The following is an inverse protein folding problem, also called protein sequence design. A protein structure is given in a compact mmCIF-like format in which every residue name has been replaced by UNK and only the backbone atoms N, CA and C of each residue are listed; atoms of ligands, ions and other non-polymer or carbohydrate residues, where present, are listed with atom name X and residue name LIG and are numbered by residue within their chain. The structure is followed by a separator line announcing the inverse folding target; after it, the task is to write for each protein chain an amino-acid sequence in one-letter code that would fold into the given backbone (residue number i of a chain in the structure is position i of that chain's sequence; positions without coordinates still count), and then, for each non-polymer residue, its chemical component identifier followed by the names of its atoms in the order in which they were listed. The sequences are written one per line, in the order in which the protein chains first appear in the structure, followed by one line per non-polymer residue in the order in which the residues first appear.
data_IF_327171315517
#
_entry.id   IF_327171315517
#
_cell.length_a   1.000
_cell.length_b   1.000
_cell.length_c   1.000
_cell.angle_alpha   90.00
_cell.angle_beta   90.00
_cell.angle_gamma   90.00
#
_symmetry.space_group_name_H-M   'P 1'
#
loop_
_entity.id
_entity.type
_entity.pdbx_description
1 polymer ?
#
# COMPACT_ATOMS: atom_id res chain seq x y z
N UNK A 1 57.06 -24.77 27.38
CA UNK A 1 55.85 -25.75 26.77
C UNK A 1 54.92 -24.37 26.38
N UNK A 2 54.61 -24.02 25.12
CA UNK A 2 54.22 -22.96 25.27
C UNK A 2 52.03 -23.26 24.96
N UNK A 3 51.49 -22.47 25.68
CA UNK A 3 49.91 -22.77 25.52
C UNK A 3 49.22 -21.69 24.58
N UNK A 4 49.01 -22.58 23.34
CA UNK A 4 47.82 -21.85 22.34
C UNK A 4 46.69 -22.06 22.77
N UNK A 5 45.92 -21.41 23.29
CA UNK A 5 44.59 -21.21 23.80
C UNK A 5 44.42 -20.55 21.98
N UNK A 6 43.31 -21.60 21.23
CA UNK A 6 42.13 -20.68 20.00
C UNK A 6 41.27 -20.02 20.21
N UNK A 7 41.13 -19.21 19.65
CA UNK A 7 39.67 -18.16 19.55
C UNK A 7 38.27 -18.76 19.20
N UNK A 8 37.39 -18.99 20.26
CA UNK A 8 35.96 -19.66 20.38
C UNK A 8 35.86 -18.18 19.34
N UNK A 9 35.22 -18.62 17.83
CA UNK A 9 34.11 -17.51 17.28
C UNK A 9 32.71 -17.63 18.18
N UNK A 10 32.29 -16.49 18.48
CA UNK A 10 31.35 -16.46 19.30
C UNK A 10 30.20 -15.77 18.43
N UNK A 11 29.43 -16.80 17.70
CA UNK A 11 28.30 -16.84 16.93
C UNK A 11 27.80 -15.19 17.69
N UNK A 12 27.82 -13.62 17.14
CA UNK A 12 27.06 -12.53 17.98
C UNK A 12 25.62 -12.94 17.34
N UNK A 13 24.79 -12.91 18.47
CA UNK A 13 22.97 -12.80 18.19
C UNK A 13 22.78 -11.30 17.05
N UNK A 14 22.42 -11.55 16.39
CA UNK A 14 22.19 -10.28 15.53
C UNK A 14 21.47 -8.81 16.67
N UNK A 15 21.72 -7.87 16.29
CA UNK A 15 21.22 -6.48 17.48
C UNK A 15 19.71 -6.73 16.76
N UNK A 16 18.73 -6.68 17.53
CA UNK A 16 17.49 -6.60 17.49
C UNK A 16 17.13 -5.27 17.05
N UNK A 17 17.65 -4.49 17.80
CA UNK A 17 17.65 -2.73 17.56
C UNK A 17 17.79 -1.99 15.84
N UNK A 18 19.26 -2.89 15.48
CA UNK A 18 19.44 -2.33 14.61
C UNK A 18 18.70 -2.90 13.14
N UNK A 19 18.05 -4.48 13.64
CA UNK A 19 17.10 -4.86 12.56
C UNK A 19 16.16 -4.32 12.46
N UNK A 20 15.31 -3.73 13.69
CA UNK A 20 14.03 -3.24 13.64
C UNK A 20 13.79 -1.95 13.06
N UNK A 21 15.18 -1.65 14.00
CA UNK A 21 15.67 0.54 12.62
C UNK A 21 15.65 -0.05 11.17
N UNK A 22 16.16 -1.25 10.39
CA UNK A 22 16.62 -1.18 8.88
C UNK A 22 15.02 -1.67 8.71
N UNK A 23 14.31 -2.30 9.21
CA UNK A 23 12.64 -3.20 8.55
C UNK A 23 12.03 -1.53 8.75
N UNK A 24 12.01 -0.75 9.31
CA UNK A 24 11.41 0.61 9.66
C UNK A 24 12.08 1.46 8.40
N UNK A 25 13.00 1.89 8.25
CA UNK A 25 13.72 2.56 7.02
C UNK A 25 13.08 1.94 5.68
N UNK A 26 12.49 0.83 5.16
CA UNK A 26 12.70 -0.07 4.52
C UNK A 26 11.34 0.30 3.90
N UNK A 27 10.41 0.28 5.02
CA UNK A 27 8.86 0.79 4.94
C UNK A 27 8.68 1.75 4.83
N UNK A 28 9.35 3.04 5.16
CA UNK A 28 9.34 4.32 5.44
C UNK A 28 9.67 4.39 3.80
N UNK A 29 10.51 3.72 3.16
CA UNK A 29 10.81 4.40 1.70
C UNK A 29 9.80 3.51 0.43
N UNK A 30 9.33 2.58 1.33
CA UNK A 30 8.14 1.63 -0.06
C UNK A 30 7.00 2.90 -0.10
N UNK A 31 7.09 3.18 1.18
CA UNK A 31 5.84 4.53 1.65
C UNK A 31 6.01 5.62 0.40
N UNK A 32 7.05 6.22 0.46
CA UNK A 32 7.67 7.26 -0.03
C UNK A 32 7.22 7.00 -1.93
N UNK A 33 7.81 5.28 -1.98
CA UNK A 33 7.56 5.20 -3.41
C UNK A 33 5.72 4.71 -4.02
N UNK A 34 5.01 4.21 -2.72
CA UNK A 34 3.56 4.04 -3.48
C UNK A 34 3.55 5.72 -3.07
N UNK A 35 3.67 6.59 -2.51
CA UNK A 35 2.94 8.21 -2.55
C UNK A 35 3.45 8.52 -3.70
N UNK A 36 4.73 8.30 -4.44
CA UNK A 36 5.13 9.09 -5.51
C UNK A 36 4.14 8.54 -6.68
N UNK A 37 4.14 7.30 -6.69
CA UNK A 37 3.67 6.57 -7.60
C UNK A 37 1.75 6.68 -8.01
N UNK A 38 1.21 7.08 -6.98
CA UNK A 38 -0.21 7.74 -6.49
C UNK A 38 -0.47 9.09 -7.10
N UNK A 39 1.10 9.83 -7.02
CA UNK A 39 1.13 11.19 -7.29
C UNK A 39 0.95 11.36 -9.06
N UNK A 40 1.68 10.52 -9.03
CA UNK A 40 2.08 10.36 -10.71
C UNK A 40 1.09 9.90 -11.49
N UNK A 41 0.42 9.14 -10.98
CA UNK A 41 -1.02 8.43 -11.17
C UNK A 41 -2.19 9.19 -11.73
N UNK A 42 -1.91 9.92 -10.91
CA UNK A 42 -3.29 11.26 -10.15
C UNK A 42 -2.94 12.51 -11.04
N UNK A 43 -1.71 12.19 -11.93
CA UNK A 43 -1.03 14.13 -12.49
C UNK A 43 -2.17 14.13 -13.48
N UNK A 44 -2.38 16.03 -13.76
CA UNK A 44 -3.07 15.98 -15.10
C UNK A 44 -2.14 15.92 -16.41
N UNK A 45 -1.38 16.32 -16.53
CA UNK A 45 -0.42 16.47 -18.12
C UNK A 45 0.23 15.36 -18.63
N UNK A 46 0.77 14.49 -17.63
CA UNK A 46 1.58 12.91 -18.35
C UNK A 46 1.25 12.18 -16.96
N UNK A 47 -0.26 11.59 -16.69
CA UNK A 47 -0.29 10.89 -15.84
C UNK A 47 0.29 9.01 -16.14
N UNK A 48 0.36 8.87 -15.23
CA UNK A 48 1.35 7.23 -15.03
C UNK A 48 -0.05 6.41 -15.40
N UNK A 49 0.36 5.19 -16.73
CA UNK A 49 -0.60 4.51 -17.15
C UNK A 49 -0.81 3.40 -16.43
N UNK A 50 -0.61 2.76 -15.27
CA UNK A 50 -0.17 1.61 -14.62
C UNK A 50 0.68 2.11 -12.84
N UNK A 51 -0.01 0.74 -12.36
CA UNK A 51 0.39 0.90 -10.73
C UNK A 51 1.84 -0.58 -10.59
N UNK A 52 2.41 -0.91 -9.93
CA UNK A 52 3.58 -2.08 -9.59
C UNK A 52 2.73 -2.76 -8.08
N UNK A 53 2.65 -4.00 -8.35
CA UNK A 53 1.81 -4.76 -7.35
C UNK A 53 2.28 -6.18 -7.14
N UNK A 54 3.56 -6.54 -6.81
CA UNK A 54 4.17 -7.36 -6.45
C UNK A 54 5.98 -7.10 -7.45
N UNK A 55 5.73 -8.18 -8.24
CA UNK A 55 7.00 -7.49 -9.35
C UNK A 55 5.96 -7.62 -11.23
N UNK A 56 5.18 -7.28 -10.76
CA UNK A 56 4.50 -7.01 -12.51
C UNK A 56 3.63 -5.19 -12.15
N UNK A 57 3.33 -5.13 -13.03
CA UNK A 57 2.80 -3.61 -13.26
C UNK A 57 0.81 -4.61 -13.73
N UNK A 58 0.15 -3.26 -13.20
CA UNK A 58 -1.29 -3.61 -14.02
C UNK A 58 -1.30 -2.20 -14.51
N UNK A 59 -1.92 -2.33 -15.81
CA UNK A 59 -2.40 -1.20 -16.61
C UNK A 59 -4.02 -0.77 -16.23
N UNK A 60 -3.78 0.82 -15.98
CA UNK A 60 -4.86 0.98 -15.90
C UNK A 60 -6.50 0.86 -16.66
N UNK A 61 -7.47 0.40 -16.62
CA UNK A 61 -8.47 0.31 -17.28
C UNK A 61 -9.05 1.50 -17.69
N UNK A 62 -9.73 1.47 -18.74
CA UNK A 62 -10.71 3.04 -19.47
C UNK A 62 -11.85 3.05 -18.47
N UNK A 63 -12.03 4.33 -17.96
CA UNK A 63 -12.92 4.31 -16.68
C UNK A 63 -13.81 5.65 -17.37
N UNK A 64 -14.66 6.34 -16.92
CA UNK A 64 -15.46 7.07 -17.20
C UNK A 64 -15.20 8.19 -15.63
N UNK A 65 -15.20 7.58 -14.42
CA UNK A 65 -15.02 8.11 -13.20
C UNK A 65 -13.84 8.80 -12.80
N UNK A 66 -13.85 9.27 -11.75
CA UNK A 66 -12.63 10.10 -11.18
C UNK A 66 -11.51 8.83 -10.59
N UNK A 67 -12.38 8.06 -10.50
CA UNK A 67 -11.34 6.36 -9.96
C UNK A 67 -10.71 5.71 -10.56
N UNK A 68 -9.14 5.13 -10.50
CA UNK A 68 -8.07 4.80 -11.15
C UNK A 68 -8.66 3.24 -11.03
N UNK A 69 -8.89 2.22 -12.32
CA UNK A 69 -9.25 1.18 -12.26
C UNK A 69 -8.48 -0.15 -12.97
N UNK A 70 -8.24 -1.03 -12.07
CA UNK A 70 -7.06 -2.28 -12.02
C UNK A 70 -7.55 -3.49 -12.06
N UNK A 71 -7.58 -4.53 -12.38
CA UNK A 71 -7.68 -5.43 -12.77
C UNK A 71 -7.01 -6.76 -12.54
N UNK A 72 -6.69 -7.95 -11.91
CA UNK A 72 -5.86 -9.14 -12.25
C UNK A 72 -5.27 -9.27 -10.60
N UNK A 73 -5.53 -8.51 -9.82
CA UNK A 73 -5.19 -7.98 -8.54
C UNK A 73 -5.52 -9.16 -7.89
N UNK A 74 -4.91 -10.16 -7.44
CA UNK A 74 -5.45 -10.90 -5.88
C UNK A 74 -6.14 -9.98 -4.68
N UNK A 75 -6.58 -10.86 -3.50
CA UNK A 75 -7.01 -9.66 -2.15
C UNK A 75 -5.76 -9.42 -1.73
N UNK A 76 -4.96 -10.63 -1.64
CA UNK A 76 -3.48 -10.49 -0.57
C UNK A 76 -2.97 -9.22 -1.14
N UNK A 77 -2.14 -9.50 -2.53
CA UNK A 77 -1.89 -8.06 -3.20
C UNK A 77 -2.41 -6.55 -2.93
N UNK A 78 -3.59 -6.96 -2.82
CA UNK A 78 -4.30 -5.59 -3.11
C UNK A 78 -4.18 -4.90 -1.50
N UNK A 79 -4.26 -5.80 -0.68
CA UNK A 79 -3.98 -6.02 0.94
C UNK A 79 -2.38 -5.20 0.96
N UNK A 80 -1.71 -6.31 0.60
CA UNK A 80 0.09 -6.07 0.60
C UNK A 80 -0.04 -4.38 0.21
N UNK A 81 -0.35 -4.19 -1.21
CA UNK A 81 -0.14 -2.62 -1.82
C UNK A 81 -0.82 -1.55 -0.96
N UNK A 82 -1.74 -1.86 0.00
CA UNK A 82 -2.06 -0.96 1.12
C UNK A 82 -1.31 -0.87 2.29
N UNK A 83 -0.86 -1.46 2.58
CA UNK A 83 0.08 -1.62 3.70
C UNK A 83 1.22 -1.33 3.36
N UNK A 84 2.04 -1.07 1.96
CA UNK A 84 3.38 -0.68 1.48
C UNK A 84 2.91 1.36 1.26
N UNK A 85 1.60 1.29 0.62
CA UNK A 85 0.76 2.27 0.50
C UNK A 85 0.87 3.58 1.90
N UNK A 86 0.65 2.84 2.76
CA UNK A 86 0.58 3.40 4.51
C UNK A 86 1.46 3.49 5.33
N UNK A 87 2.91 2.40 5.07
CA UNK A 87 4.03 1.79 6.10
C UNK A 87 3.38 1.32 6.95
N UNK A 88 2.18 0.55 6.94
CA UNK A 88 1.89 -0.17 7.77
C UNK A 88 2.71 -1.49 7.89
N UNK A 89 3.08 -1.75 9.12
CA UNK A 89 3.46 -3.30 9.16
C UNK A 89 2.65 -4.52 9.07
N UNK A 90 1.21 -4.66 9.45
CA UNK A 90 0.47 -5.25 9.45
C UNK A 90 -1.14 -4.88 8.69
N UNK A 91 -1.96 -5.25 8.38
CA UNK A 91 -3.26 -4.99 8.02
C UNK A 91 -4.20 -4.72 9.53
N UNK A 92 -4.31 -3.20 9.41
CA UNK A 92 -5.26 -2.85 10.28
C UNK A 92 -6.33 -4.26 10.87
N UNK A 93 -7.12 -3.85 12.02
CA UNK A 93 -8.62 -4.50 12.24
C UNK A 93 -9.20 -4.39 11.24
N UNK A 94 -10.20 -5.11 10.79
CA UNK A 94 -11.21 -4.61 9.30
C UNK A 94 -12.35 -4.27 10.73
N UNK A 95 -13.05 -3.34 10.16
CA UNK A 95 -14.65 -2.79 10.78
C UNK A 95 -15.54 -3.26 10.16
N UNK A 96 -16.31 -4.33 10.23
CA UNK A 96 -17.69 -4.63 9.49
C UNK A 96 -18.49 -3.37 9.66
N UNK A 97 -19.30 -2.92 8.32
CA UNK A 97 -20.02 -2.08 7.75
C UNK A 97 -21.67 -2.82 7.60
N UNK A 98 -22.81 -3.07 7.86
CA UNK A 98 -23.89 -3.52 7.96
C UNK A 98 -23.91 -3.27 6.41
N UNK A 99 -24.45 -4.58 5.58
CA UNK A 99 -24.85 -4.46 4.04
C UNK A 99 -23.77 -4.20 3.09
N UNK A 100 -22.85 -4.22 3.63
CA UNK A 100 -21.57 -3.40 2.81
C UNK A 100 -20.66 -3.99 2.88
N UNK A 101 -19.61 -4.46 3.94
CA UNK A 101 -18.85 -5.37 4.08
C UNK A 101 -17.53 -4.46 5.10
N UNK A 102 -16.51 -4.54 4.78
CA UNK A 102 -15.05 -4.28 5.53
C UNK A 102 -14.54 -2.94 5.05
N UNK A 103 -13.95 -2.10 6.46
CA UNK A 103 -13.24 -0.95 5.86
C UNK A 103 -12.01 -1.44 7.22
N UNK A 104 -10.67 -1.21 6.81
CA UNK A 104 -9.45 -1.13 7.06
C UNK A 104 -8.76 0.72 7.15
N UNK A 105 -8.65 0.79 8.27
CA UNK A 105 -8.43 2.16 8.58
C UNK A 105 -6.98 2.64 8.80
N UNK A 106 -6.07 3.53 8.20
CA UNK A 106 -4.67 4.62 8.61
C UNK A 106 -4.66 5.36 8.83
N UNK A 107 -4.25 5.08 9.68
CA UNK A 107 -3.90 7.21 9.96
C UNK A 107 -2.28 7.16 9.90
N UNK A 108 -1.58 8.32 8.59
CA UNK A 108 -0.72 8.88 8.48
C UNK A 108 -0.41 10.50 8.49
N UNK A 109 1.07 10.80 8.45
CA UNK A 109 1.32 11.81 8.28
C UNK A 109 0.16 12.56 7.06
N UNK A 110 0.30 12.10 6.36
CA UNK A 110 -0.29 12.57 4.66
C UNK A 110 -1.94 12.65 4.78
N UNK A 111 -2.97 11.79 5.65
CA UNK A 111 -3.90 11.69 6.16
C UNK A 111 -4.32 10.23 6.02
N UNK A 112 -5.96 10.51 6.30
CA UNK A 112 -6.35 8.88 6.71
C UNK A 112 -6.48 8.10 5.28
N UNK A 113 -6.53 6.95 5.30
CA UNK A 113 -6.44 6.09 4.22
C UNK A 113 -7.17 5.09 4.31
N UNK A 114 -8.36 4.61 3.94
CA UNK A 114 -9.00 3.74 3.96
C UNK A 114 -8.74 2.80 2.84
N UNK A 115 -8.96 1.48 2.91
CA UNK A 115 -8.95 -0.22 2.42
C UNK A 115 -10.41 -0.73 2.67
N UNK A 116 -11.19 -0.87 1.68
CA UNK A 116 -12.43 -1.21 1.58
C UNK A 116 -13.00 -2.67 0.81
N UNK A 117 -13.17 -3.50 1.15
CA UNK A 117 -13.96 -4.92 0.38
C UNK A 117 -15.28 -4.49 -0.14
N UNK A 118 -15.50 -3.45 -0.72
CA UNK A 118 -16.54 -2.97 -1.37
C UNK A 118 -16.71 -1.57 -2.21
N UNK A 119 -16.94 -0.93 -3.15
CA UNK A 119 -17.40 0.52 -4.11
C UNK A 119 -18.76 0.51 -3.79
N UNK A 120 -18.48 1.86 -3.34
CA UNK A 120 -19.85 2.79 -3.40
C UNK A 120 -20.18 2.88 -4.61
N UNK A 121 -19.77 3.01 -5.84
CA UNK A 121 -20.06 2.96 -7.44
C UNK A 121 -20.40 1.41 -8.10
N UNK A 122 -20.72 0.48 -7.30
CA UNK A 122 -20.55 -0.82 -7.62
C UNK A 122 -21.59 -1.18 -8.99
N UNK A 123 -22.51 -0.54 -8.93
CA UNK A 123 -23.15 0.01 -10.15
C UNK A 123 -22.54 0.07 -11.53
N UNK A 124 -21.52 0.99 -11.56
CA UNK A 124 -20.68 1.16 -12.70
C UNK A 124 -19.37 0.70 -12.60
N UNK A 125 -18.65 0.73 -11.69
CA UNK A 125 -17.59 -0.39 -11.78
C UNK A 125 -17.72 -1.91 -11.55
N UNK A 126 -18.57 -2.23 -10.85
CA UNK A 126 -18.82 -3.65 -10.65
C UNK A 126 -17.93 -4.00 -9.23
N UNK A 127 -17.98 -5.02 -8.41
CA UNK A 127 -17.32 -5.45 -6.93
C UNK A 127 -15.87 -4.99 -7.21
N UNK A 128 -15.48 -4.22 -6.42
CA UNK A 128 -13.89 -3.67 -6.23
C UNK A 128 -13.94 -3.78 -4.98
N UNK A 129 -12.00 -3.89 -4.70
CA UNK A 129 -11.50 -3.36 -3.35
C UNK A 129 -11.56 -2.17 -3.68
N UNK A 130 -11.46 -0.97 -2.83
CA UNK A 130 -11.21 0.35 -3.17
C UNK A 130 -10.17 1.05 -1.90
N UNK A 131 -9.60 1.64 -2.41
CA UNK A 131 -8.33 2.24 -2.22
C UNK A 131 -8.95 3.70 -1.73
N UNK A 132 -9.17 4.02 -0.56
CA UNK A 132 -9.77 5.79 -0.47
C UNK A 132 -8.20 6.34 -0.19
N UNK A 133 -8.04 7.72 -1.12
CA UNK A 133 -6.68 7.60 -0.79
C UNK A 133 -6.59 9.51 -0.56
N UNK A 134 -6.46 10.49 0.94
CA UNK A 134 -6.47 11.59 1.44
C UNK A 134 -6.29 12.70 0.05
N UNK A 135 -6.61 13.99 0.42
CA UNK A 135 -6.32 15.22 -0.55
C UNK A 135 -4.96 15.41 -0.21
N UNK A 136 -3.74 15.96 -1.41
CA UNK A 136 -2.55 16.04 -1.20
C UNK A 136 -1.59 14.99 -1.41
N UNK A 137 -2.49 13.63 -1.95
CA UNK A 137 -1.10 12.77 -2.13
C UNK A 137 -1.52 12.52 -3.61
N UNK A 138 -2.56 12.18 -4.39
CA UNK A 138 -2.92 12.40 -5.77
C UNK A 138 -3.29 13.46 -6.15
N UNK A 139 -4.34 14.23 -5.83
CA UNK A 139 -4.79 15.42 -6.25
C UNK A 139 -4.71 16.60 -4.65
N UNK A 140 -4.13 17.95 -5.20
CA UNK A 140 -3.76 18.85 -3.94
C UNK A 140 -5.36 18.97 -2.97
N UNK A 141 -6.31 19.05 -4.18
CA UNK A 141 -7.60 19.53 -3.41
C UNK A 141 -8.70 18.54 -3.25
N UNK A 142 -8.47 17.55 -3.85
CA UNK A 142 -9.44 16.32 -3.52
C UNK A 142 -8.75 14.96 -3.35
N UNK A 143 -9.96 14.11 -2.25
CA UNK A 143 -9.52 12.62 -2.12
C UNK A 143 -9.25 12.37 -3.71
N UNK A 144 -8.70 11.20 -4.27
CA UNK A 144 -8.88 10.16 -4.91
C UNK A 144 -9.13 8.65 -4.29
N UNK A 145 -9.59 7.76 -5.32
CA UNK A 145 -10.21 6.35 -5.31
C UNK A 145 -9.33 5.85 -6.58
N UNK A 146 -8.66 4.45 -5.70
CA UNK A 146 -8.61 3.01 -6.45
C UNK A 146 -9.02 2.19 -6.36
N UNK A 147 -9.31 1.55 -7.60
CA UNK A 147 -10.15 0.92 -7.40
C UNK A 147 -9.85 -0.86 -7.81
N UNK A 148 -9.56 -2.24 -7.69
CA UNK A 148 -9.32 -3.58 -8.02
C UNK A 148 -10.33 -4.31 -8.35
N UNK A 149 -10.99 -4.47 -9.18
CA UNK A 149 -11.82 -5.25 -9.88
C UNK A 149 -11.69 -6.90 -9.17
N UNK A 150 -12.59 -7.21 -8.63
CA UNK A 150 -12.73 -8.43 -8.17
C UNK A 150 -13.15 -10.14 -9.18
#
# INVERSE_FOLDING_TARGET
MSNTSKPLLRNAKPDTDAVASLVKNTRNQSANIRVNEISELFEYNHPRTGIQIGDRTLIEMPNKGNAKIFSGASEAEVKQYFMELTGSENLPVGRSIPGKGNIYTVKTPKGTFNLRDFSASSSETGSAWTIDIPRGVGKPNAPVEIKFLK
#
